data_IF_555297553494
#
_entry.id   IF_555297553494
#
_cell.length_a   1.000
_cell.length_b   1.000
_cell.length_c   1.000
_cell.angle_alpha   90.00
_cell.angle_beta   90.00
_cell.angle_gamma   90.00
#
_symmetry.space_group_name_H-M   'P 1'
#
loop_
_entity.id
_entity.type
_entity.pdbx_description
1 polymer ?
#
# COMPACT_ATOMS: atom_id res chain seq x y z
N UNK A 1 76.07 14.88 -32.53
CA UNK A 1 75.63 14.68 -33.54
C UNK A 1 74.49 13.43 -33.08
N UNK A 2 73.30 13.64 -32.34
CA UNK A 2 71.98 13.39 -32.17
C UNK A 2 70.94 14.09 -31.05
N UNK A 3 70.40 14.70 -31.69
CA UNK A 3 69.37 15.68 -30.85
C UNK A 3 67.68 15.44 -31.34
N UNK A 4 67.04 15.20 -30.36
CA UNK A 4 65.92 15.99 -30.13
C UNK A 4 64.68 14.88 -30.42
N UNK A 5 64.17 15.19 -29.27
CA UNK A 5 62.53 14.58 -28.68
C UNK A 5 61.54 14.86 -30.16
N UNK A 6 60.52 14.15 -30.39
CA UNK A 6 59.00 14.43 -30.19
C UNK A 6 58.21 13.46 -29.90
N UNK A 7 56.97 14.08 -29.71
CA UNK A 7 55.93 13.46 -28.73
C UNK A 7 55.05 13.13 -30.04
N UNK A 8 54.28 11.91 -29.86
CA UNK A 8 52.65 11.58 -30.88
C UNK A 8 51.73 11.39 -29.47
N UNK A 9 50.79 12.37 -29.56
CA UNK A 9 49.19 12.32 -28.84
C UNK A 9 48.47 11.28 -29.97
N UNK A 10 47.49 10.52 -29.32
CA UNK A 10 46.00 10.38 -29.64
C UNK A 10 45.77 8.64 -29.85
N UNK A 11 45.03 8.60 -29.79
CA UNK A 11 43.53 8.92 -28.28
C UNK A 11 42.66 7.47 -28.16
N UNK A 12 41.67 6.92 -27.39
CA UNK A 12 40.71 6.29 -27.03
C UNK A 12 41.25 4.67 -26.86
N UNK A 13 40.86 3.68 -26.37
CA UNK A 13 39.44 4.09 -25.74
C UNK A 13 39.37 3.12 -24.39
N UNK A 14 38.92 3.81 -23.28
CA UNK A 14 39.05 2.72 -21.84
C UNK A 14 37.91 1.86 -21.86
N UNK A 15 37.96 0.83 -21.42
CA UNK A 15 37.14 0.13 -20.82
C UNK A 15 36.48 0.05 -19.33
N UNK A 16 35.38 -0.26 -19.15
CA UNK A 16 34.29 -0.03 -18.49
C UNK A 16 34.64 -0.87 -17.00
N UNK A 17 35.38 0.03 -16.00
CA UNK A 17 35.54 -0.45 -14.46
C UNK A 17 34.73 -1.45 -13.94
N UNK A 18 34.83 -3.00 -13.76
CA UNK A 18 33.90 -3.88 -12.92
C UNK A 18 33.45 -2.94 -11.72
N UNK A 19 32.12 -2.76 -11.30
CA UNK A 19 31.34 -2.69 -10.10
C UNK A 19 32.15 -3.57 -8.82
N UNK A 20 32.17 -2.82 -7.38
CA UNK A 20 32.35 -4.00 -6.69
C UNK A 20 30.46 -3.97 -5.98
N UNK A 21 30.89 -5.44 -6.27
CA UNK A 21 29.71 -6.62 -5.68
C UNK A 21 30.22 -6.80 -4.15
N UNK A 22 29.56 -5.96 -3.19
CA UNK A 22 29.39 -6.11 -1.46
C UNK A 22 28.35 -5.26 -0.64
N UNK A 23 27.08 -6.18 -1.12
CA UNK A 23 26.34 -5.53 -0.01
C UNK A 23 26.63 -5.70 1.62
N UNK A 24 26.50 -4.93 2.38
CA UNK A 24 27.11 -4.95 3.78
C UNK A 24 26.00 -5.57 4.65
N UNK A 25 26.36 -6.90 5.44
CA UNK A 25 25.24 -7.91 6.02
C UNK A 25 24.36 -6.82 6.73
N UNK A 26 23.08 -7.21 6.84
CA UNK A 26 21.82 -6.78 7.45
C UNK A 26 21.95 -7.56 8.71
N UNK A 27 22.52 -6.48 9.51
CA UNK A 27 22.63 -6.81 11.34
C UNK A 27 21.32 -7.04 12.03
N UNK A 28 20.86 -8.50 12.19
CA UNK A 28 20.15 -9.22 13.63
C UNK A 28 18.67 -7.95 13.65
N UNK A 29 17.82 -8.61 13.37
CA UNK A 29 16.42 -7.41 13.26
C UNK A 29 15.88 -7.96 14.90
N UNK A 30 16.07 -7.09 15.53
CA UNK A 30 15.23 -6.70 16.97
C UNK A 30 13.59 -6.44 16.63
N UNK A 31 13.46 -6.82 17.39
CA UNK A 31 11.61 -6.97 17.22
C UNK A 31 10.88 -6.30 16.70
N UNK A 32 9.89 -5.69 15.65
CA UNK A 32 9.12 -4.84 15.19
C UNK A 32 8.76 -3.60 16.60
N UNK A 33 9.21 -2.94 16.44
CA UNK A 33 9.23 -1.80 17.82
C UNK A 33 8.17 -1.11 16.91
N UNK A 34 6.79 -0.94 17.59
CA UNK A 34 5.83 0.06 17.24
C UNK A 34 5.97 1.68 17.03
N UNK A 35 5.99 2.18 15.93
CA UNK A 35 6.76 3.75 15.44
C UNK A 35 5.68 4.27 16.18
N UNK A 36 5.97 4.83 17.70
CA UNK A 36 5.01 5.77 18.30
C UNK A 36 4.80 7.53 17.50
N UNK A 37 5.88 7.79 17.15
CA UNK A 37 5.71 8.83 16.34
C UNK A 37 6.80 8.84 15.12
N UNK A 38 6.47 9.61 13.83
CA UNK A 38 7.50 9.08 12.68
C UNK A 38 8.60 9.83 12.92
N UNK A 39 8.43 11.13 13.56
CA UNK A 39 9.72 12.05 13.83
C UNK A 39 10.96 11.28 14.47
N UNK A 40 10.60 10.04 15.29
CA UNK A 40 11.73 9.25 15.75
C UNK A 40 12.97 8.37 14.70
N UNK A 41 12.15 8.21 13.32
CA UNK A 41 13.12 7.41 12.79
C UNK A 41 13.43 8.66 11.34
N UNK A 42 12.02 9.67 11.02
CA UNK A 42 12.55 10.48 9.66
C UNK A 42 12.72 11.66 10.45
N UNK A 43 13.06 12.57 9.59
CA UNK A 43 13.35 13.76 9.36
C UNK A 43 12.39 14.26 8.26
N UNK A 44 11.11 15.14 8.59
CA UNK A 44 10.46 15.52 7.45
C UNK A 44 11.32 16.69 6.43
N UNK A 45 11.23 16.76 5.78
CA UNK A 45 11.90 17.83 5.21
C UNK A 45 10.78 18.98 4.46
N UNK A 46 10.05 18.35 3.46
CA UNK A 46 9.56 18.95 2.30
C UNK A 46 8.22 18.30 2.38
N UNK A 47 6.82 19.55 2.10
CA UNK A 47 5.95 18.68 1.87
C UNK A 47 5.51 18.51 0.32
N UNK A 48 6.07 17.08 -0.05
CA UNK A 48 6.31 16.95 -1.50
C UNK A 48 4.36 16.71 -2.25
N UNK A 49 3.32 16.52 -1.87
CA UNK A 49 1.82 17.31 -2.01
C UNK A 49 1.03 16.62 -0.85
N UNK A 50 0.06 16.80 -1.32
CA UNK A 50 -1.38 16.77 -0.46
C UNK A 50 -2.57 16.02 -1.46
N UNK A 51 -2.59 14.52 -1.53
CA UNK A 51 -4.34 13.94 -2.43
C UNK A 51 -4.94 14.31 -1.35
N UNK A 52 -6.09 14.11 -1.47
CA UNK A 52 -7.55 14.12 -0.76
C UNK A 52 -7.27 12.26 0.26
N UNK A 53 -6.53 11.33 0.34
CA UNK A 53 -6.01 10.45 1.36
C UNK A 53 -4.86 10.67 2.22
N UNK A 54 -3.60 11.10 1.64
CA UNK A 54 -2.74 11.78 2.66
C UNK A 54 -2.19 12.94 2.09
N UNK A 55 -1.26 13.64 2.81
CA UNK A 55 0.01 14.15 2.82
C UNK A 55 0.97 13.50 2.47
N UNK A 56 1.97 13.96 1.34
CA UNK A 56 3.15 12.99 1.01
C UNK A 56 4.30 14.66 1.36
N UNK A 57 5.25 13.70 2.47
CA UNK A 57 6.75 14.38 2.95
C UNK A 57 7.62 13.73 2.38
N UNK A 58 8.88 14.28 1.88
CA UNK A 58 9.77 14.03 1.56
C UNK A 58 11.03 14.13 3.27
N UNK A 59 11.05 13.04 2.93
CA UNK A 59 11.94 12.81 4.81
C UNK A 59 13.35 12.57 4.44
N UNK A 60 14.17 12.73 4.89
CA UNK A 60 15.43 11.66 6.01
C UNK A 60 14.89 10.76 6.81
N UNK A 61 15.52 9.61 6.04
CA UNK A 61 15.64 8.67 7.02
C UNK A 61 16.73 7.97 7.97
N UNK A 62 16.67 8.85 9.44
CA UNK A 62 17.53 9.09 10.66
C UNK A 62 18.71 7.74 10.54
N UNK A 63 17.98 6.58 10.48
CA UNK A 63 19.33 5.35 10.49
C UNK A 63 20.48 5.35 9.25
N UNK A 64 19.62 5.53 8.23
CA UNK A 64 20.15 5.46 6.85
C UNK A 64 20.46 6.52 6.07
N UNK A 65 20.48 8.11 6.32
CA UNK A 65 20.22 9.21 5.95
C UNK A 65 20.15 9.23 4.40
N UNK A 66 19.32 8.30 3.51
CA UNK A 66 18.58 8.10 2.37
C UNK A 66 17.36 9.02 2.88
N UNK A 67 17.09 9.96 1.58
CA UNK A 67 16.15 10.66 1.17
C UNK A 67 14.90 9.43 1.00
N UNK A 68 14.02 9.43 0.96
CA UNK A 68 12.44 8.74 1.37
C UNK A 68 10.92 9.56 0.95
N UNK A 69 9.78 8.91 0.85
CA UNK A 69 8.74 10.10 0.66
C UNK A 69 7.91 9.09 1.70
N UNK A 70 7.43 9.74 2.88
CA UNK A 70 6.73 9.69 3.59
C UNK A 70 5.20 9.75 3.42
N UNK A 71 3.97 8.88 3.11
CA UNK A 71 3.13 8.96 3.16
C UNK A 71 2.28 9.40 4.58
N UNK A 72 1.69 10.62 4.78
CA UNK A 72 0.25 10.83 6.16
C UNK A 72 -0.69 10.58 5.77
N UNK A 73 -1.24 9.79 6.83
CA UNK A 73 -2.47 9.34 6.17
C UNK A 73 -3.54 9.16 8.14
N UNK A 74 -4.08 10.32 7.73
CA UNK A 74 -5.27 10.55 8.86
C UNK A 74 -6.56 9.66 8.71
N UNK A 75 -6.11 8.36 9.27
CA UNK A 75 -7.38 7.71 9.05
C UNK A 75 -8.01 7.25 10.75
N UNK A 76 -9.16 7.75 10.62
CA UNK A 76 -9.77 7.01 11.96
C UNK A 76 -11.44 5.56 11.90
N UNK A 77 -10.94 4.76 12.01
CA UNK A 77 -11.57 3.43 11.87
C UNK A 77 -11.84 2.93 12.86
N UNK A 78 -13.04 2.14 12.36
CA UNK A 78 -13.46 0.73 14.00
C UNK A 78 -12.25 0.25 14.28
N UNK A 79 -11.81 -0.03 15.23
CA UNK A 79 -10.67 -1.44 16.38
C UNK A 79 -11.45 -2.65 16.14
N UNK A 80 -10.69 -3.25 15.04
CA UNK A 80 -11.07 -4.76 15.25
C UNK A 80 -10.03 -5.04 15.89
N UNK A 81 -10.45 -6.24 16.83
CA UNK A 81 -9.99 -7.14 17.73
C UNK A 81 -9.34 -8.44 17.57
N UNK A 82 -9.74 -8.92 16.50
CA UNK A 82 -9.36 -10.66 15.95
C UNK A 82 -8.24 -9.91 14.66
N UNK A 83 -7.71 -11.93 14.06
CA UNK A 83 -6.71 -11.61 13.67
C UNK A 83 -6.79 -11.14 12.11
N UNK A 84 -5.65 -11.40 10.99
CA UNK A 84 -6.31 -11.26 9.58
C UNK A 84 -6.50 -12.63 9.50
N UNK A 85 -6.33 -12.67 8.01
CA UNK A 85 -7.59 -13.88 7.13
C UNK A 85 -5.43 -14.54 6.82
N UNK A 86 -4.63 -13.64 7.22
CA UNK A 86 -3.23 -14.16 6.34
C UNK A 86 -2.92 -15.65 7.46
N UNK A 87 -3.10 -14.70 9.04
CA UNK A 87 -1.98 -15.49 10.48
C UNK A 87 -3.81 -16.77 10.23
N UNK A 88 -4.90 -16.24 10.48
CA UNK A 88 -5.99 -17.07 10.26
C UNK A 88 -5.99 -18.49 9.04
N UNK A 89 -5.29 -18.40 8.19
CA UNK A 89 -4.63 -19.29 7.01
C UNK A 89 -3.96 -20.29 7.43
N UNK A 90 -2.48 -19.29 7.75
CA UNK A 90 -1.21 -20.35 8.32
C UNK A 90 -1.49 -20.61 9.62
N UNK A 91 -1.87 -19.98 10.17
CA UNK A 91 -2.41 -21.27 11.81
C UNK A 91 -3.07 -22.25 11.65
N UNK A 92 -3.58 -22.90 10.66
CA UNK A 92 -3.95 -24.01 10.44
C UNK A 92 -2.93 -25.49 10.17
N UNK A 93 -3.90 -26.18 11.13
CA UNK A 93 -3.24 -27.74 11.11
C UNK A 93 -3.09 -28.53 9.45
N UNK A 94 -2.47 -29.33 9.20
CA UNK A 94 -2.18 -29.98 7.97
C UNK A 94 -3.73 -30.27 7.39
N UNK A 95 -4.81 -30.23 7.77
CA UNK A 95 -6.41 -30.41 7.37
C UNK A 95 -6.24 -29.34 6.77
N UNK A 96 -5.95 -28.14 6.64
CA UNK A 96 -6.41 -26.77 6.46
C UNK A 96 -7.88 -26.58 6.80
N UNK A 97 -8.41 -25.47 6.30
CA UNK A 97 -9.60 -25.12 6.61
C UNK A 97 -10.57 -26.07 6.04
N UNK A 98 -11.41 -26.05 7.00
CA UNK A 98 -13.18 -26.71 6.86
C UNK A 98 -13.98 -25.91 5.76
N UNK A 99 -14.54 -26.86 4.79
CA UNK A 99 -14.96 -26.31 3.63
C UNK A 99 -15.80 -25.69 4.04
N UNK A 100 -16.84 -26.01 5.13
CA UNK A 100 -18.02 -25.05 5.96
C UNK A 100 -17.20 -23.74 6.41
N UNK A 101 -16.32 -23.38 6.53
CA UNK A 101 -15.72 -22.13 7.35
C UNK A 101 -15.31 -21.36 5.51
N UNK A 102 -14.77 -21.70 5.13
CA UNK A 102 -14.55 -21.13 3.89
C UNK A 102 -15.72 -20.81 3.09
N UNK A 103 -17.05 -21.50 3.36
CA UNK A 103 -18.37 -21.07 2.47
C UNK A 103 -18.90 -19.77 2.61
N UNK A 104 -18.64 -19.81 4.81
CA UNK A 104 -18.99 -18.69 5.53
C UNK A 104 -18.27 -17.21 4.93
N UNK A 105 -17.25 -17.70 5.56
CA UNK A 105 -16.04 -16.69 4.51
C UNK A 105 -16.37 -16.24 3.84
N UNK A 106 -15.99 -16.51 2.11
CA UNK A 106 -16.48 -16.77 1.12
C UNK A 106 -17.86 -15.82 0.46
N UNK A 107 -18.42 -16.39 1.62
CA UNK A 107 -20.36 -15.74 1.26
C UNK A 107 -20.00 -14.28 2.19
N UNK A 108 -19.25 -13.94 3.42
CA UNK A 108 -19.07 -12.65 3.87
C UNK A 108 -18.96 -12.04 3.17
N UNK A 109 -17.75 -11.85 2.14
CA UNK A 109 -16.57 -11.13 1.36
C UNK A 109 -17.54 -10.85 0.36
N UNK A 110 -18.38 -12.17 -0.07
CA UNK A 110 -19.08 -11.99 -1.60
C UNK A 110 -19.99 -11.14 -1.82
N UNK A 111 -20.60 -10.63 -0.16
CA UNK A 111 -21.74 -9.96 0.12
C UNK A 111 -21.02 -8.68 0.55
N UNK A 112 -19.84 -8.18 1.21
CA UNK A 112 -19.39 -7.03 1.14
C UNK A 112 -19.07 -6.28 -0.27
N UNK A 113 -18.11 -7.32 -1.16
CA UNK A 113 -18.25 -6.67 -2.47
C UNK A 113 -19.37 -6.14 -3.15
N UNK A 114 -20.44 -7.09 -3.19
CA UNK A 114 -22.16 -7.42 -3.60
C UNK A 114 -22.49 -5.92 -2.89
N UNK A 115 -22.24 -5.31 -2.14
CA UNK A 115 -22.50 -4.01 -1.26
C UNK A 115 -21.97 -2.73 -2.45
N UNK A 116 -20.62 -3.39 -2.81
CA UNK A 116 -19.42 -2.21 -3.10
C UNK A 116 -19.92 -1.94 -4.17
N UNK A 117 -20.37 -2.78 -4.99
CA UNK A 117 -20.38 -3.12 -7.02
C UNK A 117 -22.08 -2.75 -6.93
N UNK A 118 -22.76 -2.38 -5.68
CA UNK A 118 -24.29 -2.29 -6.29
C UNK A 118 -24.34 -0.68 -6.72
N UNK A 119 -25.34 -0.92 -7.35
CA UNK A 119 -26.39 0.49 -8.16
C UNK A 119 -25.62 1.51 -7.42
N UNK A 120 -25.92 1.79 -6.32
CA UNK A 120 -25.97 3.19 -5.56
C UNK A 120 -24.19 3.32 -4.89
N UNK A 121 -23.54 2.46 -4.75
CA UNK A 121 -22.56 2.81 -4.04
C UNK A 121 -21.08 2.74 -4.97
N UNK A 122 -21.09 1.85 -6.31
CA UNK A 122 -20.42 1.93 -7.45
C UNK A 122 -19.14 2.05 -7.56
N UNK A 123 -18.11 0.80 -5.95
CA UNK A 123 -17.34 1.15 -5.95
C UNK A 123 -16.38 -0.06 -6.00
N UNK A 124 -14.89 -0.15 -6.98
CA UNK A 124 -14.55 -1.29 -7.12
C UNK A 124 -13.00 -1.04 -6.11
N UNK A 125 -12.86 -1.91 -5.44
CA UNK A 125 -12.08 -2.00 -4.42
C UNK A 125 -10.59 -2.36 -4.36
N UNK A 126 -10.47 -3.19 -5.58
CA UNK A 126 -8.99 -3.28 -6.46
C UNK A 126 -8.12 -4.27 -5.46
N UNK A 127 -8.06 -3.70 -4.64
CA UNK A 127 -6.58 -4.61 -3.82
C UNK A 127 -7.44 -5.39 -1.91
N UNK A 128 -8.29 -6.49 -3.16
CA UNK A 128 -8.75 -7.63 -2.32
C UNK A 128 -7.85 -8.84 -1.91
N UNK A 129 -7.08 -9.05 -1.20
CA UNK A 129 -6.16 -9.99 -0.23
C UNK A 129 -6.61 -9.84 0.68
N UNK A 130 -5.92 -11.24 1.21
CA UNK A 130 -5.92 -11.81 2.55
C UNK A 130 -5.86 -10.72 3.77
N UNK A 131 -4.68 -9.97 3.48
CA UNK A 131 -4.33 -9.18 4.48
C UNK A 131 -4.94 -7.86 4.74
N UNK A 132 -5.73 -7.86 3.78
CA UNK A 132 -6.57 -6.78 3.76
C UNK A 132 -8.33 -7.05 4.60
N UNK A 133 -8.08 -8.42 4.98
CA UNK A 133 -9.35 -9.02 5.65
C UNK A 133 -9.08 -9.51 7.03
N UNK A 134 -10.16 -9.09 7.92
CA UNK A 134 -9.72 -8.92 9.42
C UNK A 134 -11.05 -9.84 10.33
N UNK A 135 -11.20 -10.43 11.55
CA UNK A 135 -12.22 -10.64 12.00
C UNK A 135 -12.42 -9.71 13.11
N UNK A 136 -13.82 -8.90 13.15
CA UNK A 136 -13.93 -7.68 14.34
C UNK A 136 -13.73 -8.14 15.78
N UNK A 137 -13.89 -9.60 16.13
CA UNK A 137 -14.20 -9.83 17.33
C UNK A 137 -12.73 -10.90 17.81
N UNK A 138 -12.18 -10.52 18.50
CA UNK A 138 -11.14 -11.84 19.10
C UNK A 138 -11.87 -13.55 19.31
N UNK A 139 -10.84 -14.03 19.22
CA UNK A 139 -11.16 -15.85 19.46
C UNK A 139 -11.38 -15.65 20.56
N UNK A 140 -13.21 -15.80 20.93
CA UNK A 140 -13.86 -15.76 22.29
C UNK A 140 -13.67 -17.51 22.75
N UNK A 141 -12.64 -17.50 23.18
CA UNK A 141 -11.75 -18.81 23.46
C UNK A 141 -12.29 -19.15 25.08
N UNK A 142 -13.41 -18.99 25.50
CA UNK A 142 -13.70 -19.00 26.76
C UNK A 142 -14.38 -20.94 26.96
N UNK A 143 -14.70 -21.36 25.87
CA UNK A 143 -15.07 -22.41 26.36
C UNK A 143 -14.87 -23.52 24.70
N UNK A 144 -13.83 -24.41 24.37
CA UNK A 144 -14.08 -25.50 23.54
C UNK A 144 -14.24 -24.79 22.09
N UNK A 145 -12.76 -25.21 21.29
CA UNK A 145 -12.51 -25.44 20.10
C UNK A 145 -13.61 -25.21 18.90
N UNK A 146 -14.19 -24.13 19.18
CA UNK A 146 -15.13 -23.44 17.99
C UNK A 146 -14.08 -22.63 17.10
N UNK A 147 -14.35 -23.37 15.74
CA UNK A 147 -13.20 -22.13 14.57
C UNK A 147 -14.11 -20.83 14.52
N UNK A 148 -13.11 -19.79 14.42
CA UNK A 148 -13.66 -18.48 14.24
C UNK A 148 -14.08 -18.39 12.94
N UNK A 149 -13.65 -19.20 12.06
CA UNK A 149 -14.38 -19.22 10.57
C UNK A 149 -15.81 -19.16 10.66
N UNK A 150 -16.18 -20.19 11.95
CA UNK A 150 -17.65 -20.54 11.62
C UNK A 150 -18.51 -19.54 12.28
N UNK A 151 -17.65 -19.18 13.05
CA UNK A 151 -18.32 -17.32 13.83
C UNK A 151 -17.84 -16.14 13.71
N UNK A 152 -17.05 -16.40 13.72
CA UNK A 152 -16.49 -14.92 13.41
C UNK A 152 -17.22 -13.33 11.85
N UNK A 153 -17.44 -12.89 12.40
CA UNK A 153 -17.73 -11.85 11.43
C UNK A 153 -16.34 -11.22 10.83
N UNK A 154 -16.43 -10.83 9.45
CA UNK A 154 -15.26 -10.18 9.02
C UNK A 154 -15.25 -9.02 8.87
N UNK A 155 -14.36 -8.16 8.49
CA UNK A 155 -14.19 -6.78 7.95
C UNK A 155 -13.61 -6.32 6.60
N UNK A 156 -13.96 -5.77 5.43
CA UNK A 156 -12.89 -5.58 4.58
C UNK A 156 -12.30 -4.60 4.75
N UNK A 157 -10.89 -4.21 4.84
CA UNK A 157 -9.36 -2.88 5.16
C UNK A 157 -9.22 -2.32 4.27
N UNK A 158 -8.51 -1.45 3.49
CA UNK A 158 -7.89 -0.85 2.83
C UNK A 158 -8.43 -0.03 1.78
N UNK A 159 -9.01 0.71 1.65
CA UNK A 159 -9.80 1.37 0.47
C UNK A 159 -8.92 2.11 -0.44
N UNK A 160 -7.50 2.41 -0.03
CA UNK A 160 -7.15 3.61 -0.74
C UNK A 160 -6.49 3.02 -2.11
N UNK A 161 -7.01 1.95 -2.67
CA UNK A 161 -6.99 1.52 -4.52
C UNK A 161 -8.51 1.62 -5.33
N UNK A 162 -9.06 1.98 -4.07
CA UNK A 162 -10.95 2.02 -5.02
C UNK A 162 -10.81 2.85 -6.13
N UNK A 163 -11.93 2.31 -6.67
CA UNK A 163 -12.08 3.28 -7.90
C UNK A 163 -13.51 2.96 -7.85
N UNK A 164 -14.04 4.62 -7.74
CA UNK A 164 -15.25 5.14 -7.53
C UNK A 164 -15.90 5.65 -9.57
N UNK A 165 -16.87 4.15 -9.86
CA UNK A 165 -17.63 4.15 -11.44
C UNK A 165 -18.65 5.30 -11.22
N UNK A 166 -18.85 6.11 -12.20
CA UNK A 166 -19.56 7.72 -12.11
C UNK A 166 -20.19 6.92 -13.12
N UNK A 167 -21.41 7.33 -13.06
CA UNK A 167 -22.69 7.48 -14.11
C UNK A 167 -22.56 7.83 -15.35
N UNK A 168 -22.75 7.57 -16.77
CA UNK A 168 -22.66 8.10 -17.70
C UNK A 168 -23.00 10.09 -17.85
N UNK A 169 -24.12 10.17 -16.93
CA UNK A 169 -24.66 11.60 -16.62
C UNK A 169 -23.87 12.26 -15.99
N UNK A 170 -23.10 12.51 -14.63
CA UNK A 170 -22.04 12.58 -14.44
C UNK A 170 -20.48 12.67 -15.17
N UNK A 171 -20.47 11.50 -15.89
CA UNK A 171 -19.26 12.08 -16.99
C UNK A 171 -19.93 12.76 -17.73
N UNK A 172 -20.95 12.88 -18.21
CA UNK A 172 -21.38 14.12 -19.52
C UNK A 172 -21.47 15.31 -18.12
N UNK A 173 -21.41 15.56 -17.78
CA UNK A 173 -22.20 16.94 -16.99
C UNK A 173 -20.58 17.63 -16.61
N UNK A 174 -19.48 16.67 -16.27
CA UNK A 174 -18.51 17.19 -15.74
C UNK A 174 -17.56 17.63 -17.15
N UNK A 175 -17.57 16.62 -18.40
CA UNK A 175 -17.27 16.70 -19.31
C UNK A 175 -17.74 18.05 -20.11
N UNK A 176 -19.13 18.67 -19.73
CA UNK A 176 -19.31 19.52 -20.43
C UNK A 176 -18.92 21.22 -19.81
N UNK A 177 -18.96 21.15 -18.01
CA UNK A 177 -18.33 21.87 -17.34
C UNK A 177 -17.19 22.12 -17.82
N UNK A 178 -15.88 20.95 -18.02
CA UNK A 178 -14.62 21.34 -18.43
C UNK A 178 -14.79 21.76 -20.04
N UNK A 179 -15.84 21.74 -20.97
CA UNK A 179 -15.76 22.31 -21.89
C UNK A 179 -16.34 23.67 -22.00
N UNK A 180 -17.21 24.37 -20.78
CA UNK A 180 -17.29 25.70 -20.59
C UNK A 180 -16.15 26.39 -20.14
N UNK A 181 -15.39 26.02 -19.11
CA UNK A 181 -14.38 26.69 -18.85
C UNK A 181 -13.26 26.83 -19.32
N UNK A 182 -12.68 25.50 -20.81
CA UNK A 182 -11.87 25.94 -21.68
C UNK A 182 -12.75 27.31 -22.51
N UNK A 183 -13.58 27.34 -22.57
CA UNK A 183 -14.17 28.19 -23.70
C UNK A 183 -13.92 30.06 -23.28
N UNK A 184 -14.46 29.61 -21.34
CA UNK A 184 -14.35 31.30 -21.40
C UNK A 184 -12.66 31.58 -21.02
N UNK A 185 -11.44 30.28 -20.82
CA UNK A 185 -10.40 31.03 -20.63
C UNK A 185 -10.03 31.25 -22.39
N UNK A 186 -10.95 30.58 -23.56
CA UNK A 186 -10.39 31.48 -24.33
C UNK A 186 -10.76 33.04 -25.00
N UNK A 187 -11.39 33.26 -24.30
CA UNK A 187 -12.23 34.99 -24.49
C UNK A 187 -11.49 35.42 -23.52
N UNK A 188 -10.83 35.54 -22.82
CA UNK A 188 -9.66 36.42 -22.32
C UNK A 188 -8.92 36.49 -22.99
#
# INVERSE_FOLDING_TARGET
MAQVAAARHALGVASPASLPSAAPAIAAAGEPQSIRCIHDHYELIRKLGSGYTATVYSARCRATGRIVAVKDIDKVMEMCEGRDLVDYVLTRPPGGIATSSCRRLMQQLLLAIHFLHSYNVRILHRDIKLDNIIFRQADSSSSGQQDIGQTGDLALLDFDMCLLLRSEEQQQMQQQQMQQQQMQQQQM
#
